data_IF_506760411465
#
_entry.id   IF_506760411465
#
_cell.length_a   1.000
_cell.length_b   1.000
_cell.length_c   1.000
_cell.angle_alpha   90.00
_cell.angle_beta   90.00
_cell.angle_gamma   90.00
#
_symmetry.space_group_name_H-M   'P 1'
#
loop_
_entity.id
_entity.type
_entity.pdbx_description
1 polymer ?
#
# COMPACT_ATOMS: atom_id res chain seq x y z
N UNK A 1 2.22 8.98 3.55
CA UNK A 1 1.46 8.85 4.83
C UNK A 1 0.37 7.78 4.66
N UNK A 2 -0.61 8.09 3.83
CA UNK A 2 -1.70 7.15 3.57
C UNK A 2 -1.90 6.93 2.08
N UNK A 3 -2.56 5.82 1.75
CA UNK A 3 -2.81 5.48 0.36
C UNK A 3 -4.18 4.82 0.22
N UNK A 4 -4.74 4.90 -0.98
CA UNK A 4 -6.03 4.30 -1.25
C UNK A 4 -5.85 3.03 -2.06
N UNK A 5 -6.67 2.02 -1.76
CA UNK A 5 -6.59 0.74 -2.45
C UNK A 5 -6.29 0.96 -3.93
N UNK A 6 -5.22 0.35 -4.41
CA UNK A 6 -4.82 0.49 -5.81
C UNK A 6 -3.66 1.46 -5.95
N UNK A 7 -3.14 1.92 -4.82
CA UNK A 7 -2.02 2.85 -4.85
C UNK A 7 -0.69 2.09 -4.72
N UNK A 8 0.38 2.71 -5.18
CA UNK A 8 1.69 2.08 -5.12
C UNK A 8 2.37 2.38 -3.79
N UNK A 9 2.74 1.32 -3.08
CA UNK A 9 3.39 1.48 -1.79
C UNK A 9 4.86 1.05 -1.86
N UNK A 10 5.65 1.51 -0.90
CA UNK A 10 7.06 1.16 -0.86
C UNK A 10 7.86 2.11 -1.73
N UNK A 11 7.15 2.89 -2.53
CA UNK A 11 7.81 3.84 -3.40
C UNK A 11 6.99 5.11 -3.51
N UNK A 12 5.75 5.04 -3.03
CA UNK A 12 4.85 6.18 -3.08
C UNK A 12 4.08 6.32 -1.78
N UNK A 13 3.63 5.20 -1.23
CA UNK A 13 2.86 5.22 0.01
C UNK A 13 3.20 4.01 0.88
N UNK A 14 2.42 3.80 1.94
CA UNK A 14 2.65 2.69 2.84
C UNK A 14 1.36 2.28 3.53
N UNK A 15 0.24 2.35 2.80
CA UNK A 15 -1.06 1.98 3.35
C UNK A 15 -1.38 2.84 4.57
N UNK A 16 -2.58 3.40 4.59
CA UNK A 16 -2.99 4.26 5.69
C UNK A 16 -3.00 3.47 7.00
N UNK A 17 -3.58 2.28 6.95
CA UNK A 17 -3.66 1.43 8.14
C UNK A 17 -4.61 0.28 7.90
N UNK A 18 -5.59 0.52 7.04
CA UNK A 18 -6.58 -0.50 6.71
C UNK A 18 -6.15 -1.31 5.49
N UNK A 19 -5.00 -0.95 4.94
CA UNK A 19 -4.47 -1.62 3.77
C UNK A 19 -3.14 -2.29 4.09
N UNK A 20 -2.82 -3.33 3.36
CA UNK A 20 -1.59 -4.07 3.56
C UNK A 20 -0.61 -3.76 2.44
N UNK A 21 0.51 -3.13 2.79
CA UNK A 21 1.51 -2.79 1.79
C UNK A 21 2.79 -3.61 2.01
N UNK A 22 3.03 -4.61 1.21
CA UNK A 22 4.25 -5.46 1.32
C UNK A 22 5.49 -4.77 0.76
N UNK A 23 6.65 -5.18 1.25
CA UNK A 23 7.90 -4.60 0.80
C UNK A 23 8.44 -5.39 -0.38
N UNK A 24 8.30 -4.81 -1.56
CA UNK A 24 8.75 -5.45 -2.79
C UNK A 24 9.12 -4.40 -3.83
N UNK A 25 9.50 -4.88 -5.02
CA UNK A 25 9.88 -3.99 -6.12
C UNK A 25 8.71 -3.07 -6.49
N UNK A 26 7.54 -3.66 -6.69
CA UNK A 26 6.35 -2.88 -7.04
C UNK A 26 5.13 -3.38 -6.27
N UNK A 27 5.07 -3.04 -5.01
CA UNK A 27 3.95 -3.44 -4.12
C UNK A 27 2.81 -2.43 -4.17
N UNK A 28 1.59 -2.92 -3.96
CA UNK A 28 0.41 -2.07 -3.97
C UNK A 28 -0.42 -2.27 -2.71
N UNK A 29 -1.02 -1.18 -2.22
CA UNK A 29 -1.83 -1.25 -1.03
C UNK A 29 -3.13 -1.99 -1.29
N UNK A 30 -3.37 -3.04 -0.52
CA UNK A 30 -4.59 -3.82 -0.68
C UNK A 30 -5.12 -4.26 0.68
N UNK A 31 -6.43 -4.40 0.77
CA UNK A 31 -7.06 -4.80 2.03
C UNK A 31 -6.50 -6.14 2.49
N UNK A 32 -6.28 -6.26 3.81
CA UNK A 32 -5.74 -7.49 4.37
C UNK A 32 -6.73 -8.64 4.20
N UNK A 33 -6.23 -9.76 3.69
CA UNK A 33 -7.07 -10.94 3.48
C UNK A 33 -6.48 -12.15 4.19
#
# INVERSE_FOLDING_TARGET
NCAKEGEVCGWGSKCCHGLDCPLAFIPYCEKYR
#
